data_IF_528106935500
#
_entry.id   IF_528106935500
#
_cell.length_a   1.000
_cell.length_b   1.000
_cell.length_c   1.000
_cell.angle_alpha   90.00
_cell.angle_beta   90.00
_cell.angle_gamma   90.00
#
_symmetry.space_group_name_H-M   'P 1'
#
loop_
_entity.id
_entity.type
_entity.pdbx_description
1 polymer ?
#
# COMPACT_ATOMS: atom_id res chain seq x y z
N UNK A 1 -38.78 -8.79 11.38
CA UNK A 1 -37.38 -8.54 12.37
C UNK A 1 -36.89 -7.72 11.09
N UNK A 2 -36.19 -6.04 11.70
CA UNK A 2 -35.32 -5.09 10.98
C UNK A 2 -34.43 -5.78 10.26
N UNK A 3 -34.43 -5.81 9.12
CA UNK A 3 -32.80 -5.86 8.15
C UNK A 3 -31.93 -5.00 8.93
N UNK A 4 -30.76 -5.71 9.54
CA UNK A 4 -29.91 -5.28 9.73
C UNK A 4 -29.42 -4.46 8.41
N UNK A 5 -29.13 -3.07 8.58
CA UNK A 5 -28.72 -2.31 7.39
C UNK A 5 -27.15 -2.61 7.65
N UNK A 6 -26.11 -3.57 7.01
CA UNK A 6 -24.94 -4.05 7.31
C UNK A 6 -23.98 -2.60 7.35
N UNK A 7 -23.53 -3.08 8.12
CA UNK A 7 -22.35 -2.09 8.45
C UNK A 7 -21.24 -2.05 7.32
N UNK A 8 -21.27 -0.30 6.59
CA UNK A 8 -20.13 0.09 5.49
C UNK A 8 -19.24 -0.65 5.69
N UNK A 9 -17.56 -0.80 4.71
CA UNK A 9 -16.82 -1.10 4.88
C UNK A 9 -15.50 -0.33 5.94
N UNK A 10 -15.73 1.33 5.58
CA UNK A 10 -15.88 2.70 6.15
C UNK A 10 -16.00 1.70 7.98
N UNK A 11 -17.29 2.36 8.03
CA UNK A 11 -17.50 2.12 9.49
C UNK A 11 -17.11 0.72 10.23
N UNK A 12 -17.23 -0.54 9.69
CA UNK A 12 -16.47 -1.64 10.19
C UNK A 12 -14.57 -1.16 10.49
N UNK A 13 -14.50 -0.33 9.06
CA UNK A 13 -13.20 -0.33 9.92
C UNK A 13 -13.07 0.59 10.75
N UNK A 14 -13.76 1.80 11.28
CA UNK A 14 -13.62 3.11 12.19
C UNK A 14 -14.20 2.73 13.73
N UNK A 15 -14.76 2.26 13.03
CA UNK A 15 -15.98 1.65 14.54
C UNK A 15 -15.50 0.24 15.26
N UNK A 16 -15.31 -0.76 14.58
CA UNK A 16 -14.75 -2.16 14.98
C UNK A 16 -13.06 -2.05 15.12
N UNK A 17 -12.45 -1.96 13.51
CA UNK A 17 -11.31 -2.53 13.30
C UNK A 17 -9.81 -1.78 14.13
N UNK A 18 -10.02 -0.57 13.50
CA UNK A 18 -9.35 0.57 14.38
C UNK A 18 -9.16 0.83 15.92
N UNK A 19 -10.20 0.86 16.51
CA UNK A 19 -10.43 0.22 18.21
C UNK A 19 -9.77 -0.85 18.55
N UNK A 20 -10.15 -1.99 17.86
CA UNK A 20 -9.94 -3.12 18.53
C UNK A 20 -7.87 -3.13 18.51
N UNK A 21 -7.46 -2.76 17.09
CA UNK A 21 -5.92 -2.77 17.02
C UNK A 21 -6.16 -1.48 17.52
N UNK A 22 -5.50 -1.03 18.15
CA UNK A 22 -5.18 0.14 19.07
C UNK A 22 -5.50 -0.20 20.41
N UNK A 23 -6.59 -1.29 20.69
CA UNK A 23 -6.46 -1.80 22.20
C UNK A 23 -5.30 -3.41 22.32
N UNK A 24 -5.47 -3.56 21.00
CA UNK A 24 -4.08 -4.84 20.54
C UNK A 24 -2.67 -4.32 20.06
N UNK A 25 -2.69 -3.11 20.28
CA UNK A 25 -1.35 -2.65 20.00
C UNK A 25 -0.78 -3.46 18.21
N UNK A 26 -1.95 -3.86 17.52
CA UNK A 26 -1.69 -4.16 16.00
C UNK A 26 -1.73 -2.93 15.16
N UNK A 27 -0.79 -3.20 13.97
CA UNK A 27 -0.75 -2.20 12.84
C UNK A 27 -1.96 -2.74 12.01
N UNK A 28 -2.71 -1.64 11.40
CA UNK A 28 -3.21 -1.61 10.13
C UNK A 28 -2.75 -1.70 8.88
N UNK A 29 -2.52 -2.89 7.96
CA UNK A 29 -2.07 -2.88 6.71
C UNK A 29 -2.99 -2.27 5.22
N UNK A 30 -2.86 -1.49 4.79
CA UNK A 30 -3.81 -0.88 3.74
C UNK A 30 -3.25 -1.09 2.18
N UNK A 31 -3.74 -1.80 1.81
CA UNK A 31 -3.48 -1.97 0.13
C UNK A 31 -4.43 -1.21 -0.82
N UNK A 32 -4.06 0.25 -0.99
CA UNK A 32 -5.20 1.04 -1.98
C UNK A 32 -5.02 1.06 -3.42
N UNK A 33 -6.20 1.23 -4.10
CA UNK A 33 -6.14 1.68 -5.61
C UNK A 33 -6.54 0.36 -6.24
N UNK A 34 -7.02 -1.00 -6.60
CA UNK A 34 -7.43 -1.92 -6.75
C UNK A 34 -8.59 -1.79 -7.52
N UNK A 35 -8.96 -1.82 -9.10
CA UNK A 35 -10.31 -1.62 -8.86
C UNK A 35 -10.82 -2.97 -9.74
N UNK A 36 -11.70 -3.49 -9.08
CA UNK A 36 -11.87 -5.30 -8.67
C UNK A 36 -13.10 -5.37 -9.98
N UNK A 37 -12.51 -6.32 -11.16
CA UNK A 37 -13.54 -6.70 -11.80
C UNK A 37 -13.73 -5.69 -13.24
N UNK A 38 -12.44 -5.22 -13.37
CA UNK A 38 -12.20 -4.40 -14.82
C UNK A 38 -12.08 -4.73 -16.40
N UNK A 39 -11.96 -6.29 -16.03
CA UNK A 39 -12.02 -7.08 -17.03
C UNK A 39 -12.07 -8.15 -16.60
N UNK A 40 -13.90 -8.61 -16.24
CA UNK A 40 -14.55 -10.24 -16.24
C UNK A 40 -13.87 -11.31 -16.92
N UNK A 41 -13.86 -10.54 -17.87
CA UNK A 41 -13.32 -12.16 -18.95
C UNK A 41 -12.12 -12.76 -18.70
N UNK A 42 -11.30 -12.47 -18.01
CA UNK A 42 -9.73 -12.30 -17.28
C UNK A 42 -9.77 -12.97 -15.97
N UNK A 43 -11.07 -13.08 -15.22
CA UNK A 43 -11.07 -13.38 -13.97
C UNK A 43 -10.50 -14.97 -13.64
N UNK A 44 -10.62 -16.13 -14.42
CA UNK A 44 -10.51 -17.26 -14.64
C UNK A 44 -8.74 -17.58 -14.00
N UNK A 45 -8.12 -16.11 -15.10
CA UNK A 45 -6.52 -16.56 -15.04
C UNK A 45 -6.13 -15.57 -13.47
N UNK A 46 -7.22 -14.81 -12.86
CA UNK A 46 -6.68 -14.26 -12.40
C UNK A 46 -6.14 -12.58 -12.56
N UNK A 47 -6.95 -12.06 -13.64
CA UNK A 47 -6.20 -11.11 -14.61
C UNK A 47 -7.39 -9.92 -14.63
N UNK A 48 -8.08 -9.88 -14.49
CA UNK A 48 -9.42 -9.61 -14.28
C UNK A 48 -9.63 -8.16 -13.50
N UNK A 49 -8.86 -7.74 -12.74
CA UNK A 49 -8.71 -6.58 -11.82
C UNK A 49 -7.79 -5.82 -12.53
N UNK A 50 -7.35 -4.20 -11.82
CA UNK A 50 -6.93 -2.89 -12.83
C UNK A 50 -7.05 -2.32 -11.68
N UNK A 51 -6.30 -0.93 -11.76
CA UNK A 51 -6.07 -0.17 -10.83
C UNK A 51 -6.57 1.67 -11.43
N UNK A 52 -6.47 2.34 -10.02
CA UNK A 52 -7.51 3.38 -10.23
C UNK A 52 -6.76 4.10 -9.16
N UNK A 53 -6.80 5.71 -9.19
CA UNK A 53 -6.31 6.60 -8.17
C UNK A 53 -7.00 5.80 -6.92
N UNK A 54 -6.47 6.43 -5.62
CA UNK A 54 -6.76 6.16 -4.34
C UNK A 54 -6.83 7.64 -3.59
N UNK A 55 -7.46 7.69 -2.97
CA UNK A 55 -8.40 9.06 -2.67
C UNK A 55 -7.10 8.90 -0.89
N UNK A 56 -6.18 9.51 -0.95
CA UNK A 56 -5.37 10.02 0.20
C UNK A 56 -6.11 10.40 0.92
N UNK A 57 -6.99 11.68 0.63
CA UNK A 57 -6.97 12.90 1.77
C UNK A 57 -8.30 12.05 3.09
N UNK A 58 -8.83 10.84 2.57
CA UNK A 58 -9.28 9.59 3.58
C UNK A 58 -8.59 9.18 4.45
N UNK A 59 -7.24 8.71 3.62
CA UNK A 59 -6.38 8.11 4.35
C UNK A 59 -5.76 8.66 5.47
N UNK A 60 -5.46 10.35 5.28
CA UNK A 60 -5.05 11.08 6.30
C UNK A 60 -5.86 11.32 7.38
N UNK A 61 -7.29 11.68 6.71
CA UNK A 61 -8.28 11.75 7.77
C UNK A 61 -8.22 9.99 8.87
N UNK A 62 -8.09 9.39 8.73
CA UNK A 62 -7.84 8.21 9.44
C UNK A 62 -7.16 7.88 10.23
N UNK A 63 -5.83 7.92 9.81
CA UNK A 63 -4.71 8.55 10.47
C UNK A 63 -4.95 9.72 11.27
N UNK A 64 -5.45 10.87 11.16
CA UNK A 64 -5.46 12.00 12.25
C UNK A 64 -7.35 10.99 13.11
N UNK A 65 -7.53 9.96 12.71
CA UNK A 65 -8.66 9.57 14.15
C UNK A 65 -8.23 8.88 15.15
N UNK A 66 -7.24 8.07 14.82
CA UNK A 66 -6.48 7.17 15.40
C UNK A 66 -5.14 7.24 15.53
N UNK A 67 -4.39 8.54 16.35
CA UNK A 67 -3.24 8.55 16.27
C UNK A 67 -2.10 8.00 17.26
N UNK A 68 -3.20 6.46 17.82
CA UNK A 68 -2.53 5.88 18.63
C UNK A 68 -2.40 4.04 17.64
N UNK A 69 -2.97 4.26 16.51
CA UNK A 69 -2.60 3.20 15.75
C UNK A 69 -2.00 3.20 14.77
N UNK A 70 -0.66 2.45 14.37
CA UNK A 70 0.09 2.58 13.19
C UNK A 70 -0.17 2.00 12.05
N UNK A 71 -0.61 2.31 10.83
CA UNK A 71 -0.91 2.06 9.63
C UNK A 71 0.40 1.87 8.57
N UNK A 72 0.63 0.67 7.87
CA UNK A 72 1.30 0.49 6.48
C UNK A 72 0.38 0.87 5.59
N UNK A 73 1.30 1.37 4.56
CA UNK A 73 0.57 1.39 3.24
C UNK A 73 1.14 1.46 2.13
N UNK A 74 0.51 1.07 1.14
CA UNK A 74 1.06 0.75 -0.30
C UNK A 74 -0.18 0.99 -1.55
N UNK A 75 -0.29 1.72 -2.27
CA UNK A 75 -1.10 2.25 -3.41
C UNK A 75 -0.23 1.31 -4.62
N UNK A 76 -1.83 1.43 -5.49
CA UNK A 76 -1.37 0.48 -6.89
C UNK A 76 -1.55 1.45 -7.96
N UNK A 77 -1.56 2.67 -8.16
CA UNK A 77 -1.77 3.49 -8.92
C UNK A 77 -0.38 4.42 -8.94
N UNK A 78 0.52 4.23 -9.92
CA UNK A 78 1.71 5.34 -10.06
C UNK A 78 1.57 6.39 -9.95
N UNK A 79 0.81 7.11 -10.35
CA UNK A 79 0.19 8.78 -10.32
C UNK A 79 0.00 8.72 -8.73
N UNK A 80 -0.10 8.14 -7.88
CA UNK A 80 -0.36 8.55 -6.17
C UNK A 80 1.35 8.12 -5.58
N UNK A 81 1.88 8.28 -6.29
CA UNK A 81 3.45 7.26 -5.43
C UNK A 81 3.37 9.07 -4.63
N UNK A 82 4.35 9.77 -6.13
CA UNK A 82 4.55 10.89 -5.16
C UNK A 82 3.70 11.93 -4.00
N UNK A 83 2.49 11.91 -4.11
CA UNK A 83 1.52 12.18 -3.28
C UNK A 83 2.04 11.65 -2.15
N UNK A 84 1.69 10.59 -2.46
CA UNK A 84 1.53 9.51 -0.82
C UNK A 84 2.86 9.82 -0.19
N UNK A 85 3.69 10.11 -0.88
CA UNK A 85 5.68 10.07 -0.47
C UNK A 85 5.31 11.24 0.78
N UNK A 86 4.75 12.42 0.21
CA UNK A 86 4.71 13.73 0.82
C UNK A 86 3.38 13.28 1.75
N UNK A 87 2.65 12.86 1.79
CA UNK A 87 1.86 12.38 3.02
C UNK A 87 2.11 11.63 4.07
N UNK A 88 3.01 10.77 3.62
CA UNK A 88 3.58 10.08 4.74
C UNK A 88 4.71 10.80 5.42
N UNK A 89 5.55 11.93 4.75
CA UNK A 89 6.48 12.76 5.15
C UNK A 89 5.42 13.63 6.35
N UNK A 90 4.36 13.81 6.65
CA UNK A 90 3.42 14.25 6.99
C UNK A 90 2.72 13.79 8.33
N UNK A 91 2.47 12.38 8.22
CA UNK A 91 1.56 11.54 9.19
C UNK A 91 2.62 10.15 9.80
N UNK A 92 2.78 11.46 11.27
CA UNK A 92 3.66 10.20 12.83
C UNK A 92 3.41 8.90 12.22
N UNK A 93 1.81 8.50 12.28
CA UNK A 93 1.36 7.06 12.52
C UNK A 93 1.35 6.54 10.74
N UNK A 94 1.70 6.77 9.71
CA UNK A 94 1.68 6.21 8.94
C UNK A 94 3.10 5.73 7.91
N UNK A 95 3.33 4.78 7.70
CA UNK A 95 4.33 3.58 7.10
C UNK A 95 4.05 3.48 5.65
N UNK A 96 4.89 4.42 4.88
CA UNK A 96 5.23 3.47 3.77
C UNK A 96 5.88 2.33 3.35
N UNK A 97 5.37 0.85 2.55
CA UNK A 97 6.33 -0.24 2.30
C UNK A 97 5.68 -0.15 0.42
N UNK A 98 6.65 -0.67 0.13
CA UNK A 98 6.66 -1.76 -1.14
C UNK A 98 6.50 -1.14 -2.43
N UNK A 99 6.28 -1.69 -3.63
CA UNK A 99 5.70 -1.70 -4.88
C UNK A 99 4.85 -2.35 -5.27
N UNK A 100 3.57 -1.94 -5.14
CA UNK A 100 2.92 -3.12 -4.74
C UNK A 100 2.43 -3.46 -6.84
N UNK A 101 2.26 -4.89 -6.99
CA UNK A 101 1.72 -5.37 -8.49
C UNK A 101 2.15 -4.49 -9.66
N UNK A 102 1.12 -3.90 -10.00
CA UNK A 102 1.27 -2.87 -11.23
C UNK A 102 2.77 -1.86 -10.81
N UNK A 103 3.03 -1.90 -9.51
CA UNK A 103 4.46 -0.96 -9.18
C UNK A 103 5.67 -1.78 -9.22
N UNK A 104 5.04 -3.19 -9.20
CA UNK A 104 6.60 -4.06 -9.01
C UNK A 104 7.25 -4.50 -10.51
N UNK A 105 7.43 -3.18 -11.40
CA UNK A 105 8.53 -3.14 -12.04
C UNK A 105 9.44 -2.55 -12.49
N UNK A 106 10.78 -2.89 -13.12
CA UNK A 106 12.06 -2.29 -11.99
C UNK A 106 12.22 -0.84 -12.42
N UNK A 107 11.53 0.00 -13.66
CA UNK A 107 11.46 0.94 -13.87
C UNK A 107 10.81 1.95 -12.93
N UNK A 108 9.82 1.49 -12.37
CA UNK A 108 8.83 1.69 -11.52
C UNK A 108 9.58 1.62 -9.98
N UNK A 109 10.49 0.69 -9.37
CA UNK A 109 10.71 0.13 -8.87
C UNK A 109 12.15 1.50 -8.30
N UNK A 110 12.58 1.79 -9.32
CA UNK A 110 13.83 2.53 -9.63
C UNK A 110 13.16 4.07 -8.98
N UNK A 111 12.20 4.58 -9.80
CA UNK A 111 12.05 5.94 -10.18
C UNK A 111 11.10 6.20 -8.35
N UNK A 112 10.65 5.22 -8.15
CA UNK A 112 9.87 5.07 -6.47
C UNK A 112 11.05 5.04 -5.26
N UNK A 113 12.24 4.30 -5.59
CA UNK A 113 12.87 3.95 -4.29
C UNK A 113 13.52 5.62 -4.66
N UNK A 114 14.33 5.88 -5.63
CA UNK A 114 15.00 7.22 -5.93
C UNK A 114 14.09 8.14 -5.12
N UNK A 115 12.81 8.43 -5.43
CA UNK A 115 11.69 9.75 -4.75
C UNK A 115 11.50 9.80 -3.56
N UNK A 116 11.56 8.57 -2.96
CA UNK A 116 11.55 8.13 -1.70
C UNK A 116 12.30 8.35 -0.96
N UNK A 117 13.74 7.72 -1.45
CA UNK A 117 15.23 8.04 -0.66
C UNK A 117 15.05 9.18 -0.52
N UNK A 118 15.17 10.13 -1.28
CA UNK A 118 15.06 11.77 -1.39
C UNK A 118 14.22 12.33 -0.19
N UNK A 119 12.84 11.90 -0.17
CA UNK A 119 12.20 12.65 0.26
C UNK A 119 11.92 12.06 1.94
N UNK A 120 12.12 11.09 2.33
CA UNK A 120 12.03 10.42 3.06
C UNK A 120 13.68 9.54 4.10
N UNK A 121 14.38 9.89 3.18
CA UNK A 121 15.58 9.18 3.70
C UNK A 121 15.37 7.49 3.74
N UNK A 122 15.72 7.08 4.88
CA UNK A 122 15.68 5.57 5.36
C UNK A 122 14.30 5.17 5.89
N UNK A 123 13.33 6.17 6.16
CA UNK A 123 11.73 6.28 6.74
C UNK A 123 10.86 5.34 5.87
N UNK A 124 11.23 4.71 5.33
CA UNK A 124 10.08 3.85 4.33
C UNK A 124 10.83 2.19 4.16
N UNK A 125 9.63 1.30 3.93
CA UNK A 125 10.22 0.16 3.42
C UNK A 125 10.64 -0.03 1.85
N UNK A 126 11.27 -0.27 1.35
CA UNK A 126 11.84 0.14 -0.36
C UNK A 126 10.60 -1.27 -0.97
N UNK A 127 10.97 -2.42 -0.56
CA UNK A 127 9.86 -3.49 -1.19
C UNK A 127 9.34 -4.66 -0.48
N UNK A 128 8.29 -5.18 -0.99
CA UNK A 128 7.86 -6.74 -0.56
C UNK A 128 7.67 -7.75 -1.56
N UNK A 129 7.68 -9.30 -1.58
CA UNK A 129 6.99 -9.26 -3.22
C UNK A 129 5.49 -10.01 -3.28
N UNK A 130 5.03 -9.90 -2.74
CA UNK A 130 3.32 -10.12 -2.35
C UNK A 130 3.26 -11.60 -3.51
N UNK A 131 4.78 -12.42 -2.85
CA UNK A 131 4.82 -13.69 -3.71
C UNK A 131 3.26 -14.42 -3.40
N UNK A 132 2.87 -15.40 -4.48
CA UNK A 132 1.62 -16.39 -4.48
C UNK A 132 1.98 -17.64 -4.53
N UNK A 133 3.09 -18.19 -5.07
CA UNK A 133 4.59 -19.36 -5.59
C UNK A 133 5.56 -19.15 -4.71
N UNK A 134 5.98 -19.81 -3.95
CA UNK A 134 7.26 -19.83 -3.38
C UNK A 134 8.36 -19.43 -3.60
N UNK A 135 8.84 -19.88 -4.60
CA UNK A 135 9.82 -20.04 -5.97
C UNK A 135 9.63 -18.53 -6.80
N UNK A 136 8.86 -17.48 -6.34
CA UNK A 136 9.23 -16.24 -6.90
C UNK A 136 9.15 -15.37 -5.42
N UNK A 137 9.80 -15.88 -4.80
CA UNK A 137 10.67 -15.43 -3.57
C UNK A 137 12.10 -14.93 -3.99
N UNK A 138 12.33 -15.80 -4.79
CA UNK A 138 14.18 -16.04 -5.54
C UNK A 138 14.10 -14.78 -6.20
N UNK A 139 13.54 -15.04 -7.58
CA UNK A 139 13.54 -13.70 -8.81
C UNK A 139 13.36 -12.15 -8.40
N UNK A 140 11.82 -11.89 -7.37
CA UNK A 140 11.46 -10.83 -6.80
C UNK A 140 12.58 -10.43 -5.93
N UNK A 141 13.13 -11.23 -4.45
CA UNK A 141 14.18 -10.69 -4.13
C UNK A 141 15.30 -9.83 -4.69
N UNK A 142 15.58 -10.96 -5.80
CA UNK A 142 17.10 -10.96 -6.74
C UNK A 142 16.80 -9.45 -7.33
N UNK A 143 15.59 -9.44 -7.81
CA UNK A 143 15.39 -8.19 -9.10
C UNK A 143 15.04 -7.14 -8.25
N UNK A 144 14.42 -6.77 -6.94
CA UNK A 144 14.26 -5.86 -6.37
C UNK A 144 15.53 -5.21 -5.91
N UNK A 145 16.27 -6.15 -5.51
CA UNK A 145 17.91 -5.44 -4.36
C UNK A 145 19.13 -5.23 -5.40
N UNK A 146 18.95 -5.52 -6.90
CA UNK A 146 19.66 -5.11 -7.92
C UNK A 146 19.36 -3.94 -8.20
N UNK A 147 17.78 -3.21 -8.49
CA UNK A 147 17.09 -2.13 -8.59
C UNK A 147 17.62 -1.08 -7.41
N UNK A 148 17.11 -1.68 -6.28
CA UNK A 148 17.36 -0.71 -5.22
C UNK A 148 18.80 -0.20 -5.14
N UNK A 149 19.54 -1.38 -5.26
CA UNK A 149 20.98 -1.14 -5.03
C UNK A 149 21.68 0.08 -6.24
N UNK A 150 21.08 -0.17 -7.28
CA UNK A 150 21.16 1.07 -8.04
C UNK A 150 20.66 2.12 -7.87
N UNK A 151 19.44 2.10 -7.18
CA UNK A 151 18.90 3.28 -6.70
C UNK A 151 19.61 4.35 -5.42
N UNK A 152 20.00 3.41 -4.76
CA UNK A 152 21.14 4.31 -4.02
C UNK A 152 22.96 4.14 -4.14
N UNK A 153 23.07 3.77 -5.34
CA UNK A 153 24.17 4.07 -5.73
C UNK A 153 24.80 5.48 -5.55
N UNK A 154 25.97 5.91 -5.17
CA UNK A 154 26.07 7.58 -5.01
C UNK A 154 26.32 8.50 -6.89
#
# INVERSE_FOLDING_TARGET
MPAFAGFGAAELLEQVVAPLCQELSLPIALKLGAWRGMSPDLDPCCGGDGVAAADLASLQALCANFPKVKFLVTVLSRANQHELTVVVQKTRNLHLYGCWWYCNNPSIIEELTKMRTEMLGTAFTAQHSDCRVLEQLLYKWEHSREVIGEALAP
#
